data_IF_968841630427
#
_entry.id   IF_968841630427
#
_cell.length_a   1.000
_cell.length_b   1.000
_cell.length_c   1.000
_cell.angle_alpha   90.00
_cell.angle_beta   90.00
_cell.angle_gamma   90.00
#
_symmetry.space_group_name_H-M   'P 1'
#
loop_
_entity.id
_entity.type
_entity.pdbx_description
1 polymer ?
#
# COMPACT_ATOMS: atom_id res chain seq x y z
N UNK A 1 -7.64 29.47 -23.66
CA UNK A 1 -6.50 29.27 -22.67
C UNK A 1 -6.64 27.62 -23.11
N UNK A 2 -5.29 27.34 -23.44
CA UNK A 2 -4.60 25.90 -24.05
C UNK A 2 -4.36 25.15 -22.68
N UNK A 3 -5.28 24.39 -22.40
CA UNK A 3 -5.15 23.08 -21.44
C UNK A 3 -3.43 22.92 -21.83
N UNK A 4 -2.80 22.93 -20.92
CA UNK A 4 -1.47 22.30 -21.14
C UNK A 4 -1.34 20.46 -21.20
N UNK A 5 -0.98 19.63 -22.19
CA UNK A 5 -1.39 18.73 -22.38
C UNK A 5 -1.26 18.08 -20.88
N UNK A 6 -2.07 17.10 -20.78
CA UNK A 6 -1.71 16.05 -19.61
C UNK A 6 -0.24 15.67 -19.59
N UNK A 7 0.49 15.60 -17.94
CA UNK A 7 1.77 15.08 -18.10
C UNK A 7 2.02 13.50 -18.91
N UNK A 8 3.09 13.61 -19.42
CA UNK A 8 3.44 12.20 -19.88
C UNK A 8 3.75 11.48 -18.28
N UNK A 9 3.20 9.97 -18.33
CA UNK A 9 3.71 9.11 -17.16
C UNK A 9 5.18 9.13 -17.01
N UNK A 10 5.21 9.37 -15.72
CA UNK A 10 7.05 8.98 -15.65
C UNK A 10 7.32 7.52 -15.92
N UNK A 11 8.80 7.59 -16.21
CA UNK A 11 9.35 6.38 -16.58
C UNK A 11 10.18 5.83 -15.51
N UNK A 12 9.50 5.09 -15.29
CA UNK A 12 10.02 4.55 -13.53
C UNK A 12 10.81 3.37 -13.68
N UNK A 13 10.98 2.46 -14.56
CA UNK A 13 12.23 1.34 -14.97
C UNK A 13 13.70 2.36 -15.12
N UNK A 14 13.48 3.31 -16.03
CA UNK A 14 15.14 3.63 -16.33
C UNK A 14 15.16 4.53 -14.78
N UNK A 15 14.25 5.02 -14.05
CA UNK A 15 15.08 4.94 -12.58
C UNK A 15 14.92 4.43 -11.72
N UNK A 16 14.65 3.23 -11.93
CA UNK A 16 14.88 2.25 -11.18
C UNK A 16 16.06 1.75 -11.10
N UNK A 17 16.61 1.43 -12.22
CA UNK A 17 18.06 1.14 -12.73
C UNK A 17 19.39 2.32 -12.19
N UNK A 18 19.08 3.14 -12.49
CA UNK A 18 20.04 3.99 -11.44
C UNK A 18 19.61 4.16 -10.15
N UNK A 19 18.56 3.49 -9.52
CA UNK A 19 18.27 3.53 -8.10
C UNK A 19 19.49 2.56 -7.25
N UNK A 20 19.18 1.20 -8.10
CA UNK A 20 20.09 0.00 -8.14
C UNK A 20 21.41 0.37 -8.35
N UNK A 21 21.71 1.20 -9.50
CA UNK A 21 23.49 0.87 -9.63
C UNK A 21 23.81 2.06 -8.37
N UNK A 22 23.47 3.35 -8.11
CA UNK A 22 23.92 3.98 -7.11
C UNK A 22 23.76 3.13 -5.97
N UNK A 23 22.81 2.37 -5.53
CA UNK A 23 23.07 1.40 -4.14
C UNK A 23 23.99 0.67 -4.28
N UNK A 24 24.66 -0.24 -5.93
CA UNK A 24 25.15 -0.58 -5.03
C UNK A 24 26.82 -0.26 -5.65
N UNK A 25 27.09 1.01 -5.45
CA UNK A 25 28.21 2.20 -5.33
C UNK A 25 27.79 2.05 -3.83
N UNK A 26 27.09 2.43 -3.58
CA UNK A 26 26.73 2.42 -1.64
C UNK A 26 27.38 1.91 -1.08
N UNK A 27 27.31 0.43 -1.23
CA UNK A 27 27.05 -0.97 -0.49
C UNK A 27 28.59 -1.13 -0.87
N UNK A 28 29.35 -1.48 -2.41
CA UNK A 28 30.92 -1.29 -2.21
C UNK A 28 31.76 -0.47 -1.52
N UNK A 29 31.13 1.25 -1.42
CA UNK A 29 32.03 2.17 -0.70
C UNK A 29 31.62 1.79 0.81
N UNK A 30 30.48 0.92 1.41
CA UNK A 30 29.66 1.29 2.93
C UNK A 30 30.88 -0.49 3.23
N UNK A 31 30.95 -1.25 2.27
CA UNK A 31 32.04 -2.39 2.41
C UNK A 31 33.76 -2.14 2.19
N UNK A 32 33.88 -1.56 2.13
CA UNK A 32 35.06 -0.94 1.76
C UNK A 32 35.35 0.40 2.42
N UNK A 33 34.78 0.26 4.06
CA UNK A 33 34.77 1.65 4.76
C UNK A 33 34.61 3.06 4.39
N UNK A 34 34.84 3.14 2.96
CA UNK A 34 34.76 4.78 2.58
C UNK A 34 33.27 5.09 2.99
N UNK A 35 31.99 4.92 3.39
CA UNK A 35 31.02 5.63 4.05
C UNK A 35 30.68 4.77 5.45
N UNK A 36 30.67 5.76 6.45
CA UNK A 36 30.12 5.06 7.93
C UNK A 36 28.57 4.52 8.02
N UNK A 37 28.28 3.46 8.90
CA UNK A 37 27.19 2.88 8.71
C UNK A 37 26.01 4.17 8.97
N UNK A 38 25.83 5.62 9.68
CA UNK A 38 24.94 6.21 9.60
C UNK A 38 24.71 6.58 8.51
N UNK A 39 25.55 6.58 7.42
CA UNK A 39 25.05 7.37 5.82
C UNK A 39 24.49 6.23 5.35
N UNK A 40 25.14 5.05 5.22
CA UNK A 40 25.04 3.92 4.77
C UNK A 40 23.40 2.98 5.11
N UNK A 41 23.13 3.49 6.60
CA UNK A 41 22.11 3.16 6.60
C UNK A 41 20.61 3.96 6.53
N UNK A 42 20.74 5.13 5.97
CA UNK A 42 19.89 5.74 5.22
C UNK A 42 19.21 5.66 3.94
N UNK A 43 20.33 5.09 3.32
CA UNK A 43 20.63 4.60 1.90
C UNK A 43 20.14 3.30 1.65
N UNK A 44 20.07 2.54 2.51
CA UNK A 44 19.93 1.17 3.32
C UNK A 44 18.24 1.01 2.95
N UNK A 45 17.96 1.88 3.87
CA UNK A 45 16.67 2.04 4.40
C UNK A 45 15.63 2.36 3.56
N UNK A 46 16.19 3.59 2.64
CA UNK A 46 15.46 4.01 1.51
C UNK A 46 15.42 3.42 0.39
N UNK A 47 15.98 2.26 0.19
CA UNK A 47 16.07 0.80 -0.70
C UNK A 47 15.59 -0.23 -0.37
N UNK A 48 14.12 -0.13 0.96
CA UNK A 48 13.49 -1.04 1.45
C UNK A 48 14.67 -2.48 2.49
N UNK A 49 15.81 -1.87 2.54
CA UNK A 49 16.67 -2.88 3.15
C UNK A 49 16.77 -3.08 4.85
N UNK A 50 16.99 -3.47 5.15
CA UNK A 50 16.94 -3.80 6.77
C UNK A 50 18.15 -4.25 7.30
N UNK A 51 18.67 -3.96 8.35
CA UNK A 51 20.06 -4.88 9.12
C UNK A 51 19.17 -5.71 9.88
N UNK A 52 19.69 -7.19 10.11
CA UNK A 52 19.72 -8.03 11.20
C UNK A 52 20.25 -7.93 12.28
N UNK A 53 19.49 -8.30 13.32
CA UNK A 53 20.53 -8.76 14.37
C UNK A 53 21.07 -9.90 14.72
N UNK A 54 20.84 -10.74 13.78
CA UNK A 54 21.30 -12.07 13.82
C UNK A 54 22.79 -12.51 13.22
N UNK A 55 23.52 -11.31 13.08
CA UNK A 55 25.13 -11.27 12.79
C UNK A 55 24.57 -11.24 11.27
N UNK A 56 26.01 -10.96 10.65
CA UNK A 56 27.07 -10.76 10.12
C UNK A 56 25.84 -9.60 8.49
N UNK A 57 26.11 -10.19 7.27
CA UNK A 57 25.86 -9.46 6.71
C UNK A 57 24.36 -9.69 6.32
N UNK A 58 23.80 -10.29 6.68
CA UNK A 58 22.38 -10.53 6.71
C UNK A 58 21.34 -9.20 6.41
N UNK A 59 20.49 -9.52 5.60
CA UNK A 59 19.34 -8.12 5.61
C UNK A 59 18.42 -8.60 5.58
N UNK A 60 17.40 -8.13 5.92
CA UNK A 60 15.77 -8.20 5.44
C UNK A 60 15.81 -7.40 4.19
N UNK A 61 15.14 -7.51 3.53
CA UNK A 61 14.26 -7.28 1.90
C UNK A 61 12.73 -6.74 1.98
N UNK A 62 12.67 -5.66 2.00
CA UNK A 62 10.79 -5.51 1.73
C UNK A 62 10.51 -5.22 0.33
N UNK A 63 9.60 -5.60 -0.71
CA UNK A 63 8.93 -4.87 -1.77
C UNK A 63 8.21 -3.93 -1.70
N UNK A 64 7.25 -3.37 -2.25
CA UNK A 64 6.27 -2.71 -1.88
C UNK A 64 5.32 -3.45 -3.59
N UNK A 65 4.00 -3.67 -3.08
CA UNK A 65 3.05 -4.46 -3.65
C UNK A 65 1.53 -3.66 -3.29
N UNK A 66 1.51 -1.93 -4.23
CA UNK A 66 0.25 -1.73 -3.44
C UNK A 66 -0.81 -2.37 -3.95
N UNK A 67 -1.66 -2.08 -3.20
CA UNK A 67 -3.04 -2.50 -2.86
C UNK A 67 -3.09 -4.66 -2.02
N UNK A 68 -1.62 -4.86 -2.36
CA UNK A 68 -1.22 -6.27 -2.12
C UNK A 68 -1.83 -6.79 -3.44
N UNK A 69 -1.89 -6.27 -4.77
CA UNK A 69 -2.03 -7.38 -6.12
C UNK A 69 -0.52 -8.05 -6.27
N UNK A 70 -0.69 -9.08 -6.78
CA UNK A 70 0.39 -9.94 -7.02
C UNK A 70 -0.08 -10.19 -8.43
N UNK A 71 1.05 -10.83 -9.22
CA UNK A 71 0.79 -11.24 -10.82
C UNK A 71 1.36 -12.68 -10.39
N UNK A 72 1.04 -13.31 -11.20
CA UNK A 72 1.23 -14.76 -11.52
C UNK A 72 3.23 -15.22 -11.97
N UNK A 73 3.65 -14.12 -12.73
CA UNK A 73 4.91 -13.74 -12.69
C UNK A 73 6.04 -13.37 -11.49
N UNK A 74 5.31 -12.36 -11.05
CA UNK A 74 5.81 -11.90 -9.81
C UNK A 74 5.78 -12.72 -8.48
N UNK A 75 5.08 -13.52 -8.59
CA UNK A 75 4.42 -15.02 -7.48
C UNK A 75 5.69 -15.82 -8.24
N UNK A 76 6.10 -16.33 -8.87
CA UNK A 76 7.03 -16.86 -9.28
C UNK A 76 8.11 -16.51 -8.89
N UNK A 77 9.07 -15.10 -9.40
CA UNK A 77 10.12 -14.37 -9.08
C UNK A 77 10.01 -14.78 -7.30
N UNK A 78 8.74 -14.54 -6.49
CA UNK A 78 9.39 -14.67 -5.08
C UNK A 78 9.85 -16.04 -4.64
N UNK A 79 9.11 -17.24 -5.37
CA UNK A 79 9.80 -17.98 -5.32
C UNK A 79 11.26 -18.43 -5.61
N UNK A 80 11.27 -17.90 -7.04
CA UNK A 80 13.20 -18.04 -7.21
C UNK A 80 14.14 -16.90 -6.27
N UNK A 81 13.38 -15.92 -5.73
CA UNK A 81 14.23 -15.11 -4.44
C UNK A 81 14.03 -15.70 -3.43
N UNK A 82 13.04 -16.51 -3.14
CA UNK A 82 13.20 -17.33 -1.94
C UNK A 82 14.31 -18.24 -1.41
N UNK A 83 14.42 -18.92 -2.83
CA UNK A 83 15.44 -20.29 -3.15
C UNK A 83 16.53 -19.86 -2.94
N UNK A 84 17.10 -18.48 -3.77
CA UNK A 84 18.33 -18.17 -4.53
C UNK A 84 18.74 -16.91 -3.59
N UNK A 85 17.98 -16.26 -2.27
CA UNK A 85 18.38 -15.22 -2.00
C UNK A 85 18.10 -15.31 -0.24
N UNK A 86 17.40 -16.10 0.14
CA UNK A 86 16.67 -15.80 1.37
C UNK A 86 16.80 -17.97 2.04
N UNK A 87 15.89 -18.43 2.92
CA UNK A 87 16.25 -19.89 3.23
C UNK A 87 14.77 -20.43 3.30
N UNK A 88 14.62 -20.20 1.54
CA UNK A 88 13.30 -21.32 1.13
C UNK A 88 11.81 -20.58 1.24
N UNK A 89 11.43 -19.33 2.22
CA UNK A 89 10.12 -18.86 2.36
C UNK A 89 10.45 -17.37 2.29
N UNK A 90 9.02 -16.69 2.04
CA UNK A 90 8.90 -15.23 2.04
C UNK A 90 7.75 -14.86 3.30
N UNK A 91 7.54 -13.68 3.93
CA UNK A 91 6.77 -13.35 5.07
C UNK A 91 5.92 -12.49 4.41
N UNK A 92 4.37 -12.99 4.43
CA UNK A 92 3.82 -11.80 3.83
C UNK A 92 3.37 -11.15 5.46
N UNK A 93 3.53 -9.86 5.45
CA UNK A 93 3.77 -8.89 6.59
C UNK A 93 2.35 -7.93 6.47
N UNK A 94 1.72 -7.38 7.71
CA UNK A 94 0.48 -6.67 7.98
C UNK A 94 0.33 -5.09 6.97
N UNK A 95 0.66 -5.11 6.33
CA UNK A 95 1.12 -4.27 5.13
C UNK A 95 1.03 -4.60 3.59
N UNK A 96 -0.26 -6.05 3.62
CA UNK A 96 0.08 -6.52 2.19
C UNK A 96 1.32 -6.64 1.56
N UNK A 97 2.21 -7.11 1.60
CA UNK A 97 3.60 -7.00 1.19
C UNK A 97 4.34 -8.52 1.43
N UNK A 98 5.60 -8.38 0.88
CA UNK A 98 6.21 -9.39 1.37
C UNK A 98 7.70 -9.15 1.60
N UNK A 99 8.49 -9.70 2.84
CA UNK A 99 9.53 -9.67 2.99
C UNK A 99 10.58 -10.89 3.16
N UNK A 100 11.82 -10.76 2.55
CA UNK A 100 12.70 -11.92 2.61
C UNK A 100 13.61 -11.33 3.52
N UNK A 101 14.40 -12.71 4.01
CA UNK A 101 15.04 -12.36 5.42
C UNK A 101 16.80 -13.16 5.03
N UNK A 102 17.56 -13.11 5.51
CA UNK A 102 18.60 -13.66 5.67
C UNK A 102 19.15 -13.21 4.11
N UNK A 103 19.34 -12.21 3.65
CA UNK A 103 19.45 -11.63 1.67
C UNK A 103 20.84 -11.26 2.42
N UNK A 104 22.12 -11.80 1.74
CA UNK A 104 23.25 -11.40 1.60
C UNK A 104 23.20 -9.40 1.33
N UNK A 105 24.01 -8.91 2.19
CA UNK A 105 23.80 -7.54 1.13
C UNK A 105 24.59 -7.11 -0.11
N UNK A 106 25.86 -8.46 -0.34
CA UNK A 106 26.78 -7.93 -1.40
C UNK A 106 25.42 -8.68 -2.42
N UNK A 107 24.46 -8.92 -2.50
CA UNK A 107 23.75 -10.02 -2.74
C UNK A 107 22.42 -9.40 -3.50
N UNK A 108 22.29 -7.72 -2.70
CA UNK A 108 20.87 -7.25 -2.84
C UNK A 108 20.83 -6.66 -4.43
N UNK A 109 21.78 -5.94 -4.45
CA UNK A 109 22.30 -5.38 -6.32
C UNK A 109 21.09 -6.38 -7.30
N UNK A 110 21.47 -7.74 -7.60
CA UNK A 110 21.08 -8.68 -8.35
C UNK A 110 19.66 -8.84 -7.46
N UNK A 111 19.05 -9.19 -6.77
CA UNK A 111 17.50 -9.19 -6.08
C UNK A 111 17.10 -8.12 -6.65
N UNK A 112 17.43 -6.63 -6.56
CA UNK A 112 16.72 -5.50 -7.08
C UNK A 112 16.35 -5.84 -8.20
N UNK A 113 17.64 -6.25 -9.29
CA UNK A 113 17.49 -6.16 -10.60
C UNK A 113 16.39 -7.60 -10.77
N UNK A 114 16.07 -8.33 -10.44
CA UNK A 114 15.49 -8.92 -10.45
C UNK A 114 13.59 -8.68 -10.06
N UNK A 115 13.34 -7.76 -9.38
CA UNK A 115 12.60 -6.93 -9.01
C UNK A 115 12.07 -5.89 -9.94
N UNK A 116 13.30 -5.11 -10.29
CA UNK A 116 12.66 -4.64 -11.71
C UNK A 116 12.38 -5.39 -12.92
N UNK A 117 12.82 -6.65 -13.50
CA UNK A 117 12.35 -7.06 -14.50
C UNK A 117 11.15 -7.41 -14.83
N UNK A 118 10.24 -7.69 -13.09
CA UNK A 118 9.03 -7.63 -13.28
C UNK A 118 7.90 -6.55 -13.05
N UNK A 119 8.82 -5.43 -12.85
CA UNK A 119 8.08 -4.25 -12.30
C UNK A 119 7.84 -3.91 -10.81
N UNK A 120 8.06 -5.15 -10.38
CA UNK A 120 8.18 -4.77 -8.78
C UNK A 120 9.74 -3.63 -8.28
N UNK A 121 9.36 -3.12 -7.24
CA UNK A 121 10.07 -2.44 -6.54
C UNK A 121 10.52 -2.50 -4.57
N UNK A 122 11.48 -2.70 -4.48
CA UNK A 122 11.89 -2.13 -3.16
C UNK A 122 11.72 -0.85 -2.64
N UNK A 123 12.04 0.28 -3.33
CA UNK A 123 12.52 1.45 -3.20
C UNK A 123 11.25 1.83 -2.16
N UNK A 124 11.96 2.82 -1.22
CA UNK A 124 11.33 3.27 -0.05
C UNK A 124 9.93 2.37 1.14
N UNK A 125 10.54 1.08 0.93
CA UNK A 125 9.21 0.26 1.79
C UNK A 125 10.16 0.74 3.55
N UNK A 126 11.14 0.79 3.48
CA UNK A 126 11.27 0.95 4.16
C UNK A 126 12.12 2.92 4.78
N UNK A 127 12.23 3.18 5.65
CA UNK A 127 13.24 4.65 6.12
C UNK A 127 11.37 5.74 6.33
N UNK A 128 12.10 6.70 6.14
CA UNK A 128 11.01 8.22 6.63
C UNK A 128 10.72 8.97 5.61
N UNK A 129 9.82 7.97 4.42
CA UNK A 129 9.17 7.39 3.23
C UNK A 129 7.31 7.37 3.26
N UNK A 130 6.76 7.77 2.04
CA UNK A 130 5.94 6.81 1.79
C UNK A 130 5.90 5.15 2.15
N UNK A 131 5.08 4.71 2.97
CA UNK A 131 5.43 3.00 3.10
C UNK A 131 4.57 2.42 1.89
N UNK A 132 4.35 1.43 1.97
CA UNK A 132 3.64 0.23 1.67
C UNK A 132 1.76 1.04 1.32
N UNK A 133 1.58 1.28 0.32
CA UNK A 133 -0.36 1.79 0.02
C UNK A 133 -1.20 0.43 0.01
N UNK A 134 -1.98 0.50 1.10
CA UNK A 134 -2.45 -0.27 1.53
C UNK A 134 -4.48 -0.86 1.02
N UNK A 135 -4.39 -1.36 0.56
CA UNK A 135 -6.09 -1.47 0.24
C UNK A 135 -6.96 -2.47 0.82
N UNK A 136 -8.42 -2.49 0.75
CA UNK A 136 -9.08 -3.96 1.00
C UNK A 136 -8.61 -4.89 0.66
N UNK A 137 -8.50 -5.96 1.05
CA UNK A 137 -8.02 -7.24 0.14
C UNK A 137 -9.33 -8.04 -0.90
N UNK A 138 -10.59 -7.48 -0.40
CA UNK A 138 -11.80 -7.79 -1.06
C UNK A 138 -11.90 -6.90 -2.17
N UNK A 139 -11.16 -5.46 -2.32
CA UNK A 139 -11.66 -4.53 -3.42
C UNK A 139 -12.37 -4.93 -4.94
N UNK A 140 -13.05 -4.56 -5.60
CA UNK A 140 -13.32 -5.14 -6.55
C UNK A 140 -14.50 -6.22 -6.68
N UNK A 141 -14.31 -7.15 -5.65
CA UNK A 141 -14.85 -8.34 -5.33
C UNK A 141 -15.88 -8.12 -3.94
N UNK A 142 -15.68 -7.32 -3.63
CA UNK A 142 -16.45 -7.06 -2.21
C UNK A 142 -18.25 -6.13 -2.33
N UNK A 143 -19.47 -7.38 -1.99
CA UNK A 143 -21.03 -6.70 -1.86
C UNK A 143 -21.07 -5.68 -1.62
N UNK A 144 -20.15 -4.95 -0.65
CA UNK A 144 -20.59 -3.95 0.31
C UNK A 144 -19.72 -2.32 0.11
N UNK A 145 -18.92 -2.83 -1.56
CA UNK A 145 -18.06 -1.80 -1.23
C UNK A 145 -19.21 -0.20 -2.25
N UNK A 146 -18.27 0.54 -1.95
CA UNK A 146 -19.00 1.80 -2.44
C UNK A 146 -18.30 2.37 -3.85
N UNK A 147 -16.98 1.34 -3.78
CA UNK A 147 -15.67 1.62 -5.03
C UNK A 147 -14.51 0.81 -4.85
N UNK A 148 -14.60 0.58 -6.27
CA UNK A 148 -12.72 -0.45 -6.14
C UNK A 148 -11.99 0.62 -6.25
N UNK A 149 -11.49 0.53 -4.72
CA UNK A 149 -10.22 1.43 -4.24
C UNK A 149 -8.47 0.56 -4.66
N UNK A 150 -8.74 -0.37 -5.35
CA UNK A 150 -7.95 -1.14 -5.96
C UNK A 150 -6.77 0.28 -6.82
N UNK A 151 -7.43 0.58 -7.83
CA UNK A 151 -6.57 1.67 -8.89
C UNK A 151 -5.95 3.05 -7.90
N UNK A 152 -6.93 3.62 -7.12
CA UNK A 152 -6.79 4.38 -6.46
C UNK A 152 -5.39 4.27 -5.44
N UNK A 153 -5.28 3.01 -5.20
CA UNK A 153 -4.23 2.81 -3.97
C UNK A 153 -2.48 2.81 -5.06
N UNK A 154 -2.92 1.76 -6.57
CA UNK A 154 -1.86 1.58 -7.24
C UNK A 154 -1.61 3.05 -7.37
N UNK A 155 -2.43 3.85 -8.23
CA UNK A 155 -2.34 5.52 -8.58
C UNK A 155 -1.22 6.19 -7.48
N UNK A 156 -1.65 6.45 -6.17
CA UNK A 156 -0.81 6.56 -4.75
C UNK A 156 0.68 6.33 -4.56
N UNK A 157 0.41 5.18 -5.14
CA UNK A 157 1.99 3.86 -5.38
C UNK A 157 2.71 4.91 -6.28
N UNK A 158 1.98 4.99 -7.28
CA UNK A 158 2.86 5.62 -8.97
C UNK A 158 3.14 7.22 -8.47
N UNK A 159 2.43 7.93 -7.86
CA UNK A 159 2.56 9.28 -7.72
C UNK A 159 4.16 9.23 -6.81
N UNK A 160 3.70 8.47 -5.79
CA UNK A 160 4.62 8.93 -4.78
C UNK A 160 5.88 8.40 -4.46
N UNK A 161 6.14 7.07 -5.27
CA UNK A 161 7.46 6.70 -5.39
C UNK A 161 8.26 7.17 -6.10
N UNK A 162 9.73 7.19 -5.73
CA UNK A 162 10.68 8.51 -6.55
C UNK A 162 10.62 9.53 -6.23
N UNK A 163 9.24 10.07 -5.83
CA UNK A 163 8.98 11.68 -5.60
C UNK A 163 9.60 12.37 -4.64
N UNK A 164 10.45 13.46 -4.94
CA UNK A 164 11.30 14.45 -4.08
C UNK A 164 10.19 14.41 -2.98
N UNK A 165 8.85 14.74 -2.83
CA UNK A 165 8.41 15.38 -1.65
C UNK A 165 8.36 13.94 -0.57
N UNK A 166 8.48 13.01 -1.38
CA UNK A 166 8.36 11.72 0.07
C UNK A 166 10.18 11.00 -0.05
N UNK A 167 10.74 11.68 0.14
CA UNK A 167 12.09 11.59 0.61
C UNK A 167 12.92 11.24 1.58
N UNK A 168 12.36 12.26 2.00
CA UNK A 168 12.79 13.04 3.75
C UNK A 168 11.94 13.67 4.20
N UNK A 169 10.66 12.57 4.37
CA UNK A 169 9.88 13.32 5.71
C UNK A 169 10.47 13.02 6.65
N UNK A 170 9.82 14.05 7.88
CA UNK A 170 10.07 13.81 9.26
C UNK A 170 9.91 12.34 10.14
N UNK A 171 9.18 11.65 9.22
CA UNK A 171 9.22 10.51 10.24
C UNK A 171 7.96 9.40 8.94
N UNK A 172 7.99 8.27 8.89
CA UNK A 172 7.35 7.04 8.47
C UNK A 172 5.32 7.69 7.70
N UNK A 173 5.23 7.37 6.64
CA UNK A 173 4.16 7.67 6.26
C UNK A 173 3.46 6.76 5.92
N UNK A 174 1.99 6.47 6.26
CA UNK A 174 0.95 5.28 5.62
C UNK A 174 -0.13 6.13 5.38
N UNK A 175 -0.34 5.23 4.15
CA UNK A 175 -1.69 5.75 3.32
C UNK A 175 -2.48 3.92 3.06
N UNK A 176 -3.73 4.04 3.28
CA UNK A 176 -4.61 2.97 3.55
C UNK A 176 -6.36 2.83 2.43
N UNK A 177 -6.64 2.30 2.27
CA UNK A 177 -7.95 2.41 1.68
C UNK A 177 -8.88 1.60 1.62
N UNK A 178 -10.06 1.81 2.25
CA UNK A 178 -11.37 0.71 2.22
C UNK A 178 -12.46 1.43 1.13
N UNK A 179 -12.63 -0.10 0.82
CA UNK A 179 -14.05 0.44 -0.22
C UNK A 179 -15.51 0.73 0.72
N UNK A 180 -15.88 0.44 1.78
CA UNK A 180 -16.71 0.68 2.34
C UNK A 180 -16.52 1.14 3.89
N UNK A 181 -17.43 1.20 4.77
CA UNK A 181 -17.32 2.04 6.34
C UNK A 181 -16.78 0.18 7.07
N UNK A 182 -16.95 -0.69 6.28
CA UNK A 182 -16.60 -1.62 7.17
C UNK A 182 -15.09 -1.49 7.36
N UNK A 183 -14.38 -0.77 6.94
CA UNK A 183 -13.09 -0.35 6.95
C UNK A 183 -11.73 -1.95 6.97
N UNK A 184 -12.21 -2.79 6.09
CA UNK A 184 -11.17 -4.04 6.08
C UNK A 184 -9.66 -3.27 5.57
N UNK A 185 -9.74 -2.18 4.77
CA UNK A 185 -8.20 -1.62 4.76
C UNK A 185 -7.59 -1.04 5.64
N UNK A 186 -8.47 -0.89 6.86
CA UNK A 186 -7.46 -0.32 8.68
C UNK A 186 -7.30 1.39 7.98
N UNK A 187 -8.23 2.06 7.19
CA UNK A 187 -8.19 3.75 7.06
C UNK A 187 -7.94 4.61 7.98
N UNK A 188 -8.74 3.73 9.32
CA UNK A 188 -8.97 4.63 10.91
C UNK A 188 -7.84 4.80 11.73
N UNK A 189 -6.47 4.49 11.20
CA UNK A 189 -5.62 4.62 12.16
C UNK A 189 -4.06 4.51 11.48
N UNK A 190 -4.13 5.01 10.19
CA UNK A 190 -3.06 5.21 9.33
C UNK A 190 -2.84 6.99 9.27
N UNK A 191 -1.90 7.43 8.87
CA UNK A 191 -1.48 8.75 8.33
C UNK A 191 -2.14 9.30 7.61
N UNK A 192 -2.65 8.30 6.39
CA UNK A 192 -4.19 9.17 5.45
C UNK A 192 -4.78 7.55 5.34
N UNK A 193 -6.13 7.81 5.99
CA UNK A 193 -7.10 6.55 5.58
C UNK A 193 -8.24 7.12 4.63
N UNK A 194 -8.13 6.34 3.90
CA UNK A 194 -9.51 6.84 2.47
C UNK A 194 -10.37 5.85 2.89
N UNK A 195 -11.81 6.24 2.71
CA UNK A 195 -12.86 5.54 2.97
C UNK A 195 -13.88 5.84 2.33
N UNK A 196 -14.55 4.62 0.98
CA UNK A 196 -15.24 4.61 -0.07
C UNK A 196 -16.55 5.32 0.58
N UNK A 197 -17.33 6.76 -0.22
CA UNK A 197 -18.44 7.14 0.75
C UNK A 197 -19.45 7.45 -0.47
N UNK A 198 -20.26 8.03 -0.17
CA UNK A 198 -21.59 8.43 -1.25
C UNK A 198 -22.20 9.51 -0.55
N UNK A 199 -22.35 10.95 -1.33
CA UNK A 199 -23.22 12.38 -0.82
C UNK A 199 -24.25 12.71 -1.91
N UNK A 200 -25.04 12.67 -0.97
CA UNK A 200 -26.45 13.10 -2.04
C UNK A 200 -26.64 14.54 -2.63
N UNK A 201 -26.59 14.73 -3.52
CA UNK A 201 -26.94 16.39 -4.49
C UNK A 201 -27.92 16.72 -4.08
N UNK A 202 -27.59 18.28 -4.42
CA UNK A 202 -29.19 18.96 -4.12
C UNK A 202 -29.97 18.80 -5.44
N UNK A 203 -29.27 18.55 -6.27
CA UNK A 203 -30.17 17.63 -7.76
C UNK A 203 -30.99 16.83 -7.74
N UNK A 204 -30.69 15.75 -6.59
CA UNK A 204 -30.93 14.48 -5.99
C UNK A 204 -30.19 13.38 -6.58
N UNK A 205 -28.94 13.33 -7.55
CA UNK A 205 -28.38 12.62 -7.62
C UNK A 205 -27.04 11.98 -6.81
N UNK A 206 -26.87 10.73 -6.43
CA UNK A 206 -26.14 10.25 -5.80
C UNK A 206 -24.47 10.46 -6.04
N UNK A 207 -23.70 11.31 -5.84
CA UNK A 207 -22.20 11.28 -5.65
C UNK A 207 -21.44 10.13 -5.00
N UNK A 208 -20.71 9.68 -5.74
CA UNK A 208 -19.60 8.64 -5.43
C UNK A 208 -17.79 9.16 -5.29
N UNK A 209 -17.67 8.85 -4.09
CA UNK A 209 -16.01 9.49 -3.63
C UNK A 209 -15.70 9.14 -2.00
N UNK A 210 -15.10 9.74 -1.28
CA UNK A 210 -14.01 9.36 -0.04
C UNK A 210 -14.67 10.30 1.11
N UNK A 211 -14.72 9.25 1.90
CA UNK A 211 -14.16 10.18 3.28
C UNK A 211 -12.70 9.76 3.66
N UNK A 212 -11.67 10.68 3.97
CA UNK A 212 -10.98 11.10 4.28
C UNK A 212 -10.64 11.35 6.08
N UNK A 213 -9.58 10.31 6.30
CA UNK A 213 -9.32 10.34 7.83
C UNK A 213 -7.70 10.55 7.75
N UNK A 214 -7.11 11.49 8.36
CA UNK A 214 -5.93 12.01 9.21
C UNK A 214 -5.30 11.84 10.51
N UNK A 215 -3.97 11.36 10.70
CA UNK A 215 -3.06 11.43 11.52
C UNK A 215 -3.42 10.01 12.39
N UNK A 216 -4.00 8.85 12.09
CA UNK A 216 -3.59 7.81 12.92
C UNK A 216 -2.51 6.96 13.15
N UNK A 217 -2.90 6.41 14.14
CA UNK A 217 -1.50 5.57 14.50
C UNK A 217 -1.20 4.25 15.70
N UNK A 218 -1.30 3.42 15.56
CA UNK A 218 -0.88 2.19 16.34
C UNK A 218 0.23 1.72 17.26
N UNK A 219 0.89 3.49 17.40
CA UNK A 219 2.61 3.27 18.10
C UNK A 219 2.26 3.29 19.81
N UNK A 220 3.44 3.21 20.36
CA UNK A 220 3.57 3.54 21.40
C UNK A 220 2.28 3.96 22.47
N UNK A 221 1.81 5.15 21.52
CA UNK A 221 0.90 5.92 21.98
C UNK A 221 -0.37 6.06 20.73
N UNK A 222 -1.00 5.17 21.17
CA UNK A 222 -2.18 5.03 19.83
C UNK A 222 -3.07 6.35 20.11
N UNK A 223 -2.82 6.38 18.23
CA UNK A 223 -4.52 7.73 18.35
C UNK A 223 -4.82 7.03 17.28
N UNK A 224 -6.48 6.93 17.55
CA UNK A 224 -7.54 6.94 15.75
C UNK A 224 -7.02 8.41 15.16
N UNK A 225 -7.42 7.56 14.17
CA UNK A 225 -7.28 9.12 12.65
C UNK A 225 -8.81 9.97 13.10
N UNK A 226 -8.37 11.03 12.77
CA UNK A 226 -9.70 12.26 13.05
C UNK A 226 -10.44 12.71 11.12
N UNK A 227 -11.30 12.67 10.93
CA UNK A 227 -11.67 13.46 9.85
C UNK A 227 -11.73 14.38 9.65
N UNK A 228 -10.90 14.53 8.29
CA UNK A 228 -10.25 15.52 7.46
C UNK A 228 -11.56 16.28 7.11
N UNK A 229 -12.36 15.96 6.05
CA UNK A 229 -13.75 15.82 5.69
C UNK A 229 -14.54 14.94 5.30
N UNK A 230 -16.29 15.70 5.56
CA UNK A 230 -16.79 14.42 5.52
C UNK A 230 -17.14 13.86 4.16
N UNK A 231 -16.82 14.21 2.95
CA UNK A 231 -17.22 13.70 1.80
C UNK A 231 -15.55 14.83 0.73
N UNK A 232 -14.81 13.68 0.24
CA UNK A 232 -13.90 14.31 -0.74
C UNK A 232 -14.42 13.94 -2.11
N UNK A 233 -14.24 14.38 -2.84
CA UNK A 233 -14.90 13.80 -4.63
C UNK A 233 -13.78 13.37 -5.07
N UNK A 234 -13.80 12.49 -5.82
CA UNK A 234 -12.57 11.60 -7.18
C UNK A 234 -11.82 12.39 -7.16
N UNK A 235 -11.95 13.47 -8.03
CA UNK A 235 -10.43 14.74 -8.65
C UNK A 235 -10.10 15.10 -6.99
N UNK A 236 -10.97 15.78 -6.09
CA UNK A 236 -9.58 16.02 -4.82
C UNK A 236 -8.82 15.11 -4.27
N UNK A 237 -9.31 13.87 -4.42
CA UNK A 237 -8.91 12.37 -3.74
C UNK A 237 -7.04 12.77 -3.65
N UNK A 238 -6.77 12.57 -4.73
CA UNK A 238 -5.03 12.36 -5.05
C UNK A 238 -4.43 14.07 -4.57
N UNK A 239 -4.78 15.32 -4.81
CA UNK A 239 -4.55 16.36 -4.64
C UNK A 239 -4.58 16.71 -2.71
N UNK A 240 -5.77 16.12 -2.62
CA UNK A 240 -5.79 15.65 -0.90
C UNK A 240 -4.92 14.80 0.18
N UNK A 241 -4.49 13.94 -0.61
CA UNK A 241 -3.45 13.10 0.08
C UNK A 241 -1.67 13.75 0.16
N UNK A 242 -1.74 14.30 -0.70
CA UNK A 242 -0.44 15.07 -1.55
C UNK A 242 -0.52 15.89 -0.37
N UNK A 243 -1.78 16.70 -0.28
CA UNK A 243 -0.99 18.09 0.53
C UNK A 243 -1.29 17.91 2.37
N UNK A 244 -2.14 16.49 2.73
CA UNK A 244 -1.54 16.12 3.96
C UNK A 244 -0.11 15.90 4.32
N UNK A 245 0.85 14.96 3.21
CA UNK A 245 1.66 14.39 3.09
C UNK A 245 2.71 16.15 3.26
N UNK A 246 2.42 17.04 2.48
CA UNK A 246 3.21 18.14 2.55
C UNK A 246 3.31 18.77 3.47
N UNK A 247 2.32 19.14 4.05
CA UNK A 247 1.92 19.73 5.32
C UNK A 247 2.63 18.91 6.61
N UNK A 248 2.40 17.38 6.49
CA UNK A 248 3.69 16.78 7.33
C UNK A 248 4.97 17.00 7.07
N UNK A 249 5.27 17.18 5.66
CA UNK A 249 6.86 17.31 5.35
C UNK A 249 7.34 19.02 6.17
N UNK A 250 6.45 19.96 5.91
CA UNK A 250 6.53 21.36 6.45
C UNK A 250 6.33 21.81 7.88
N UNK A 251 5.49 20.71 8.84
CA UNK A 251 5.20 20.87 10.28
C UNK A 251 5.61 19.78 10.97
N UNK A 252 6.41 18.54 10.13
CA UNK A 252 6.49 17.63 11.19
C UNK A 252 7.97 17.70 12.11
N UNK A 253 8.25 17.22 13.76
CA UNK A 253 9.62 17.35 14.37
C UNK A 253 10.40 16.31 13.59
N UNK A 254 11.23 16.92 13.48
CA UNK A 254 12.91 16.43 12.67
C UNK A 254 13.60 15.44 14.40
N UNK A 255 13.55 16.32 15.27
CA UNK A 255 14.88 16.19 16.47
C UNK A 255 13.94 15.08 16.87
N UNK A 256 13.09 14.45 17.27
CA UNK A 256 12.45 13.96 18.27
C UNK A 256 11.73 12.73 17.22
N UNK A 257 12.61 11.66 17.00
CA UNK A 257 11.79 10.59 16.23
C UNK A 257 10.94 10.00 17.17
N UNK A 258 11.12 10.02 18.24
CA UNK A 258 9.11 9.58 19.17
C UNK A 258 8.21 10.22 19.52
N UNK A 259 8.06 11.49 18.71
CA UNK A 259 7.53 12.78 18.63
C UNK A 259 7.41 13.06 17.03
N UNK A 260 7.98 12.86 16.06
CA UNK A 260 7.62 12.86 14.77
C UNK A 260 7.16 12.51 13.72
N UNK A 261 5.88 11.53 14.00
CA UNK A 261 4.80 11.09 13.38
C UNK A 261 3.24 12.30 12.96
N UNK A 262 3.08 11.97 11.97
CA UNK A 262 1.78 13.14 11.38
C UNK A 262 0.33 13.28 13.01
N UNK A 263 0.52 12.56 14.05
CA UNK A 263 -0.39 12.28 15.02
C UNK A 263 0.05 13.67 16.02
N UNK A 264 1.66 13.65 15.99
CA UNK A 264 2.12 14.90 16.80
C UNK A 264 1.63 16.09 16.02
N UNK A 265 1.98 16.60 14.97
CA UNK A 265 1.30 17.86 14.45
C UNK A 265 -0.31 18.29 14.63
N UNK A 266 -0.94 17.34 14.70
CA UNK A 266 -2.54 17.33 15.27
C UNK A 266 -2.61 17.75 16.48
N UNK A 267 -2.10 16.95 17.00
CA UNK A 267 -1.77 17.01 18.51
C UNK A 267 -1.21 18.88 19.09
N UNK A 268 0.24 19.17 17.51
CA UNK A 268 0.50 20.65 18.16
C UNK A 268 -0.13 21.84 17.75
N UNK A 269 -1.07 21.45 16.77
CA UNK A 269 -1.39 22.94 15.84
C UNK A 269 -3.42 22.57 16.12
N UNK A 270 -3.47 21.68 16.52
CA UNK A 270 -4.83 21.34 16.48
C UNK A 270 -5.58 20.55 15.20
N UNK A 271 -6.51 19.81 15.06
CA UNK A 271 -6.89 19.04 14.08
C UNK A 271 -7.63 20.54 13.12
N UNK A 272 -8.32 21.33 13.59
CA UNK A 272 -8.77 22.77 12.96
C UNK A 272 -7.95 23.16 11.71
N UNK A 273 -6.93 23.28 12.33
CA UNK A 273 -5.88 24.01 11.50
C UNK A 273 -5.02 23.15 10.73
N UNK A 274 -4.99 21.92 10.97
CA UNK A 274 -5.00 21.10 10.06
C UNK A 274 -6.00 20.51 8.60
N UNK A 275 -6.95 21.27 9.25
CA UNK A 275 -7.74 20.95 8.35
C UNK A 275 -7.63 22.44 7.03
N UNK A 276 -7.74 23.41 7.98
CA UNK A 276 -7.65 24.90 7.02
C UNK A 276 -5.85 24.49 6.41
N UNK A 277 -4.62 23.95 7.05
CA UNK A 277 -3.69 24.12 6.20
C UNK A 277 -3.84 22.90 4.93
N UNK A 278 -4.84 21.67 4.56
CA UNK A 278 -4.68 20.91 4.10
C UNK A 278 -5.16 21.12 2.53
N UNK A 279 -6.73 21.57 3.19
CA UNK A 279 -7.49 22.68 1.93
C UNK A 279 -7.05 23.58 1.10
N UNK A 280 -5.99 24.21 2.31
CA UNK A 280 -5.34 25.81 1.28
C UNK A 280 -4.42 25.17 0.66
N UNK A 281 -3.60 24.22 1.03
CA UNK A 281 -2.56 23.15 0.26
C UNK A 281 -3.10 22.47 -0.94
N UNK A 282 -4.21 22.07 -0.56
CA UNK A 282 -5.27 21.51 -2.14
C UNK A 282 -5.68 22.62 -3.03
N UNK A 283 -6.14 23.45 -2.57
CA UNK A 283 -6.40 24.65 -3.89
C UNK A 283 -5.37 25.03 -4.50
N UNK A 284 -4.19 25.32 -3.86
CA UNK A 284 -3.09 25.82 -4.90
C UNK A 284 -2.06 24.76 -5.21
N UNK A 285 -2.50 23.78 -5.38
CA UNK A 285 -1.93 22.07 -5.87
C UNK A 285 -2.21 22.34 -7.33
N UNK A 286 -3.76 22.53 -7.59
CA UNK A 286 -3.74 22.72 -9.45
C UNK A 286 -2.84 23.80 -9.92
N UNK A 287 -2.14 24.85 -9.08
CA UNK A 287 -1.37 25.67 -10.26
C UNK A 287 0.46 25.17 -9.70
N UNK A 288 0.68 24.30 -8.85
CA UNK A 288 2.30 23.64 -9.09
C UNK A 288 1.97 22.83 -10.16
N UNK A 289 3.55 22.96 -10.70
CA UNK A 289 4.07 22.27 -11.80
C UNK A 289 4.26 20.99 -11.85
N UNK A 290 3.92 20.03 -10.45
CA UNK A 290 4.16 18.53 -10.21
C UNK A 290 2.80 18.30 -9.38
N UNK A 291 2.25 19.06 -9.94
CA UNK A 291 0.17 18.34 -9.86
C UNK A 291 -0.18 17.73 -11.15
N UNK A 292 -0.32 16.50 -11.29
CA UNK A 292 -1.49 15.83 -12.93
C UNK A 292 -2.08 16.14 -13.13
N UNK A 293 -3.11 16.96 -12.54
CA UNK A 293 -4.40 17.44 -12.28
C UNK A 293 -5.57 15.78 -12.49
N UNK A 294 -6.75 16.21 -12.11
CA UNK A 294 -8.34 15.53 -12.42
C UNK A 294 -7.70 14.27 -12.03
N UNK A 295 -8.41 13.00 -11.97
CA UNK A 295 -8.67 11.61 -11.63
C UNK A 295 -7.21 11.03 -12.33
N UNK A 296 -6.68 10.18 -11.49
CA UNK A 296 -5.25 9.43 -11.84
C UNK A 296 -5.57 8.89 -13.40
N UNK A 297 -4.57 8.94 -13.81
CA UNK A 297 -4.92 8.00 -14.93
C UNK A 297 -4.90 6.21 -14.96
N UNK A 298 -4.49 6.02 -13.66
CA UNK A 298 -4.89 4.69 -13.93
C UNK A 298 -5.73 4.50 -13.46
N UNK A 299 -6.62 4.87 -12.90
CA UNK A 299 -8.04 4.75 -12.14
C UNK A 299 -8.85 5.05 -13.39
N UNK A 300 -9.00 6.01 -14.44
CA UNK A 300 -9.20 6.13 -15.87
C UNK A 300 -9.21 4.96 -16.57
N UNK A 301 -7.68 4.30 -16.77
CA UNK A 301 -7.71 2.91 -17.15
C UNK A 301 -8.20 1.97 -16.60
N UNK A 302 -8.26 2.06 -15.42
CA UNK A 302 -8.83 0.41 -14.78
C UNK A 302 -10.31 0.81 -14.45
N UNK A 303 -10.96 1.30 -14.59
CA UNK A 303 -12.32 2.35 -13.88
C UNK A 303 -11.76 1.85 -12.30
N UNK A 304 -13.00 2.22 -11.24
CA UNK A 304 -12.86 2.36 -10.28
C UNK A 304 -14.74 1.93 -9.55
N UNK A 305 -15.42 1.25 -11.08
CA UNK A 305 -16.65 0.94 -10.44
C UNK A 305 -16.56 -0.27 -9.55
N UNK A 306 -17.43 -0.40 -8.46
CA UNK A 306 -17.62 -1.53 -7.65
C UNK A 306 -18.32 -2.64 -8.09
N UNK A 307 -17.68 -4.07 -7.67
CA UNK A 307 -18.00 -5.37 -7.55
C UNK A 307 -20.04 -4.93 -8.11
N UNK A 308 -20.48 -4.42 -7.36
CA UNK A 308 -21.94 -4.21 -7.12
C UNK A 308 -22.68 -5.63 -6.01
N UNK A 309 -24.10 -5.20 -5.95
CA UNK A 309 -25.01 -5.89 -4.90
C UNK A 309 -25.71 -7.28 -6.50
N UNK A 310 -25.59 -8.33 -6.65
CA UNK A 310 -26.65 -8.91 -6.96
C UNK A 310 -28.15 -9.20 -6.60
N UNK A 311 -29.01 -8.96 -7.25
CA UNK A 311 -30.03 -9.33 -6.88
C UNK A 311 -30.90 -10.38 -6.16
N UNK A 312 -30.20 -11.35 -6.24
CA UNK A 312 -30.49 -13.12 -6.13
C UNK A 312 -28.93 -13.44 -5.95
N UNK A 313 -29.53 -14.35 -5.11
CA UNK A 313 -27.97 -14.96 -4.64
C UNK A 313 -27.43 -15.43 -3.27
N UNK A 314 -26.59 -16.12 -2.66
CA UNK A 314 -26.12 -16.35 -1.12
C UNK A 314 -24.67 -15.15 -1.14
N UNK A 315 -25.00 -14.10 -0.47
CA UNK A 315 -23.88 -13.16 -0.16
C UNK A 315 -23.25 -13.18 1.14
N UNK A 316 -22.14 -13.38 1.57
CA UNK A 316 -21.79 -13.32 2.55
C UNK A 316 -21.44 -11.98 3.23
N UNK A 317 -21.62 -12.29 4.51
CA UNK A 317 -21.86 -11.25 5.54
C UNK A 317 -20.05 -10.47 5.76
N UNK A 318 -19.83 -9.71 5.82
CA UNK A 318 -17.82 -9.42 6.20
C UNK A 318 -18.14 -8.29 6.86
N UNK A 319 -17.30 -8.59 7.59
CA UNK A 319 -16.91 -7.31 8.24
C UNK A 319 -16.88 -7.49 10.16
N UNK A 320 -16.45 -6.36 10.64
CA UNK A 320 -16.58 -6.84 12.15
C UNK A 320 -17.97 -7.13 12.65
N UNK A 321 -17.62 -7.71 13.73
CA UNK A 321 -19.49 -7.80 14.36
C UNK A 321 -20.41 -9.38 13.45
N UNK A 322 -19.64 -9.79 12.40
CA UNK A 322 -20.18 -10.89 11.59
C UNK A 322 -19.59 -12.51 12.43
N UNK A 323 -20.79 -13.20 12.91
CA UNK A 323 -20.11 -14.02 13.30
C UNK A 323 -19.90 -15.51 12.50
N UNK A 324 -18.85 -16.57 11.84
CA UNK A 324 -19.21 -17.28 11.41
C UNK A 324 -19.25 -18.52 12.49
N UNK A 325 -20.38 -19.55 12.22
CA UNK A 325 -20.57 -20.99 12.41
C UNK A 325 -20.04 -22.03 12.28
N UNK A 326 -18.88 -22.59 12.62
CA UNK A 326 -18.58 -23.99 11.71
C UNK A 326 -19.27 -24.95 11.97
N UNK A 327 -20.48 -25.47 11.42
CA UNK A 327 -21.40 -27.07 12.12
C UNK A 327 -20.43 -27.99 11.01
N UNK A 328 -19.77 -27.75 10.52
CA UNK A 328 -19.61 -29.16 9.82
C UNK A 328 -18.07 -30.03 10.42
N UNK A 329 -17.81 -30.89 10.57
CA UNK A 329 -16.80 -31.89 10.78
C UNK A 329 -15.84 -32.13 10.05
N UNK A 330 -16.14 -31.87 8.65
CA UNK A 330 -15.43 -32.16 7.01
C UNK A 330 -14.43 -30.92 6.84
N UNK A 331 -13.45 -31.16 6.73
CA UNK A 331 -12.10 -30.07 6.94
C UNK A 331 -12.77 -29.10 5.13
N UNK A 332 -13.01 -29.98 4.42
CA UNK A 332 -13.23 -29.03 3.30
C UNK A 332 -14.90 -28.32 3.32
N UNK A 333 -15.62 -28.40 3.88
CA UNK A 333 -16.67 -27.81 4.44
C UNK A 333 -16.47 -27.07 5.16
N UNK A 334 -15.70 -27.11 6.53
CA UNK A 334 -14.93 -26.15 7.19
C UNK A 334 -14.39 -24.86 6.75
N UNK A 335 -13.33 -25.34 5.67
CA UNK A 335 -12.37 -23.50 4.78
C UNK A 335 -13.35 -22.96 4.38
N UNK A 336 -14.12 -23.91 3.61
CA UNK A 336 -15.22 -23.23 2.76
C UNK A 336 -16.08 -22.24 3.81
N UNK A 337 -16.79 -22.74 4.78
CA UNK A 337 -17.34 -21.65 4.80
C UNK A 337 -16.61 -20.57 6.10
N UNK A 338 -15.56 -20.57 6.44
CA UNK A 338 -14.61 -19.97 7.11
C UNK A 338 -13.94 -18.70 6.05
N UNK A 339 -13.57 -19.08 5.06
CA UNK A 339 -12.46 -18.58 4.26
C UNK A 339 -13.11 -18.43 2.82
N UNK A 340 -13.89 -18.73 2.46
CA UNK A 340 -15.07 -18.36 1.22
C UNK A 340 -16.14 -17.31 1.32
N UNK A 341 -15.73 -16.06 0.61
CA UNK A 341 -16.41 -14.66 0.66
C UNK A 341 -17.31 -14.85 -0.86
N UNK A 342 -18.46 -15.00 -0.79
CA UNK A 342 -19.23 -14.88 -2.48
C UNK A 342 -19.54 -13.72 -2.03
N UNK A 343 -19.23 -12.97 -3.67
CA UNK A 343 -19.35 -11.52 -4.15
C UNK A 343 -20.72 -11.77 -4.77
N UNK A 344 -21.33 -10.36 -4.47
CA UNK A 344 -22.80 -10.13 -5.07
C UNK A 344 -22.88 -9.85 -6.75
N UNK A 345 -21.42 -9.32 -6.87
CA UNK A 345 -21.59 -8.67 -7.98
C UNK A 345 -20.22 -9.34 -8.98
N UNK A 346 -20.62 -9.31 -10.39
CA UNK A 346 -19.63 -10.21 -10.68
C UNK A 346 -19.67 -11.33 -11.23
N UNK A 347 -20.41 -12.40 -10.08
CA UNK A 347 -19.95 -13.47 -10.07
C UNK A 347 -19.19 -14.16 -8.96
N UNK A 348 -17.93 -13.17 -8.45
CA UNK A 348 -16.92 -13.71 -8.18
C UNK A 348 -16.99 -13.84 -6.68
N UNK A 349 -16.25 -14.96 -6.57
CA UNK A 349 -16.11 -15.79 -5.69
C UNK A 349 -14.31 -15.38 -4.71
N UNK A 350 -14.47 -15.00 -3.63
CA UNK A 350 -13.07 -14.73 -3.18
C UNK A 350 -13.03 -16.22 -2.45
N UNK A 351 -11.76 -16.67 -2.37
CA UNK A 351 -10.74 -17.84 -1.36
C UNK A 351 -9.63 -17.12 -0.45
N UNK A 352 -10.12 -17.42 1.21
CA UNK A 352 -8.81 -17.07 1.31
C UNK A 352 -7.94 -18.57 1.64
N UNK A 353 -6.17 -17.84 1.46
CA UNK A 353 -5.52 -18.81 1.55
C UNK A 353 -4.72 -18.84 2.63
N UNK A 354 -5.23 -19.23 4.13
CA UNK A 354 -4.33 -19.00 5.11
C UNK A 354 -2.56 -19.23 5.32
N UNK A 355 -2.29 -18.28 5.57
CA UNK A 355 -0.74 -18.21 5.26
C UNK A 355 -0.11 -18.36 6.82
N UNK A 356 0.34 -19.69 7.88
CA UNK A 356 0.58 -19.94 8.99
C UNK A 356 1.67 -18.76 9.51
N UNK A 357 1.28 -17.95 10.50
CA UNK A 357 2.17 -16.67 11.15
C UNK A 357 2.87 -15.35 9.05
N UNK A 358 1.93 -16.03 8.18
CA UNK A 358 2.02 -15.39 6.93
C UNK A 358 3.39 -16.07 6.13
N UNK A 359 4.05 -17.04 6.49
CA UNK A 359 5.17 -17.45 5.93
C UNK A 359 4.73 -18.55 4.36
N UNK A 360 5.13 -18.24 3.20
CA UNK A 360 5.01 -18.67 2.40
C UNK A 360 6.48 -19.31 1.99
N UNK A 361 6.68 -21.00 1.27
CA UNK A 361 7.72 -21.11 0.80
C UNK A 361 7.82 -21.19 -0.37
N UNK A 362 8.82 -21.28 -1.60
CA UNK A 362 9.18 -21.54 -2.50
C UNK A 362 8.17 -21.98 -3.26
N UNK A 363 7.99 -23.22 -3.03
CA UNK A 363 6.93 -24.27 -3.80
C UNK A 363 5.89 -23.38 -3.88
N UNK A 364 5.03 -23.31 -2.33
CA UNK A 364 3.79 -22.29 -2.49
C UNK A 364 3.77 -21.47 -3.19
N UNK A 365 4.62 -20.46 -3.25
CA UNK A 365 4.74 -19.50 -4.46
C UNK A 365 4.49 -20.12 -5.74
N UNK A 366 5.02 -20.98 -6.02
CA UNK A 366 4.74 -21.65 -7.80
C UNK A 366 3.49 -22.00 -7.74
N UNK A 367 2.94 -22.92 -6.96
CA UNK A 367 1.61 -23.24 -6.83
C UNK A 367 0.76 -21.95 -6.80
N UNK A 368 0.69 -21.20 -6.20
CA UNK A 368 0.15 -20.29 -6.09
C UNK A 368 -0.42 -19.15 -7.52
N UNK A 369 0.92 -18.86 -8.12
CA UNK A 369 0.73 -18.26 -9.35
C UNK A 369 0.44 -19.47 -10.29
N UNK A 370 0.36 -21.01 -10.08
CA UNK A 370 -0.04 -22.16 -11.05
C UNK A 370 -1.97 -21.82 -11.46
N UNK A 371 -2.29 -22.26 -9.68
CA UNK A 371 -3.65 -21.68 -9.47
C UNK A 371 -4.15 -20.53 -10.32
N UNK A 372 -3.85 -19.31 -9.89
CA UNK A 372 -4.32 -18.13 -10.60
C UNK A 372 -3.81 -17.91 -12.05
N UNK A 373 -2.74 -18.30 -12.67
CA UNK A 373 -3.21 -18.78 -14.29
C UNK A 373 -4.33 -19.82 -14.73
N UNK A 374 -4.40 -20.72 -14.07
CA UNK A 374 -5.53 -22.08 -13.94
C UNK A 374 -7.26 -21.18 -14.00
N UNK A 375 -7.34 -20.55 -13.13
CA UNK A 375 -8.31 -20.18 -12.50
C UNK A 375 -8.91 -18.24 -13.62
N UNK A 376 -7.53 -18.01 -13.96
CA UNK A 376 -7.96 -16.27 -14.35
C UNK A 376 -8.25 -15.70 -12.89
N UNK A 377 -7.54 -16.09 -11.77
CA UNK A 377 -7.71 -15.24 -10.67
C UNK A 377 -6.93 -14.29 -10.35
N UNK A 378 -7.46 -13.33 -9.65
CA UNK A 378 -6.17 -11.63 -9.21
C UNK A 378 -6.30 -12.37 -7.75
N UNK A 379 -5.20 -12.12 -7.16
CA UNK A 379 -4.54 -12.60 -6.09
C UNK A 379 -3.77 -11.45 -5.03
N UNK A 380 -4.48 -11.41 -3.65
CA UNK A 380 -4.25 -10.18 -2.95
C UNK A 380 -3.70 -10.66 -1.83
N UNK A 381 -2.30 -9.92 -1.66
CA UNK A 381 -1.69 -10.16 -0.05
C UNK A 381 -3.08 -9.40 1.32
N UNK A 382 -3.31 -9.78 2.28
CA UNK A 382 -4.16 -9.48 3.04
C UNK A 382 -3.22 -8.45 4.51
N UNK A 383 -3.83 -7.77 4.92
CA UNK A 383 -3.25 -7.14 6.18
C UNK A 383 -3.50 -8.29 7.58
N UNK A 384 -3.89 -9.49 7.19
CA UNK A 384 -4.46 -10.52 8.09
C UNK A 384 -3.29 -11.75 8.01
N UNK A 385 -1.80 -11.36 7.11
CA UNK A 385 -1.10 -11.66 7.02
C UNK A 385 -1.21 -13.67 5.94
N UNK A 386 -2.44 -13.38 5.04
CA UNK A 386 -3.11 -14.51 4.19
C UNK A 386 -2.84 -13.79 3.03
N UNK A 387 -2.96 -15.12 1.79
CA UNK A 387 -3.18 -14.90 0.44
C UNK A 387 -4.80 -14.57 0.12
#
# INVERSE_FOLDING_TARGET
>A
MTIAPAPQPRDLDAEQMRDIERFEIAISQYLGGEIGEDVFRVMRLNNGVYGQRQGGTNQMVRIKLPAGTITPEQMELMGVLATEFSRGWGHITTRQNIQFHFVQLARIPDLLRRLAAVGLTSREACGDTVRNVMACHLAGACPYEKLDVTPWAEAVHRHFVRNPLGQRLPRKFKVNFSGCSTDCGQAMFNDVGVVGATRQREDGTTEVGFRVYVAGGLGANPHPAQSLEDFTSREDLLPTIESVLRLFEQTGNRDNKLRARLKWVVDQIGIDEVRRRVIKIRHTLPASSTWPGGIPPEVIAAGDTPAGMATSGEVSEVGQGVSVTLRSSDPFARWEQASVIRGAGKGTVSAVAYAALGDITAAQFASLANIQRALGADVRLSNRQNV
#
